data_IF_724652027788
#
_entry.id   IF_724652027788
#
_cell.length_a   1.000
_cell.length_b   1.000
_cell.length_c   1.000
_cell.angle_alpha   90.00
_cell.angle_beta   90.00
_cell.angle_gamma   90.00
#
_symmetry.space_group_name_H-M   'P 1'
#
loop_
_entity.id
_entity.type
_entity.pdbx_description
1 polymer ?
#
# COMPACT_ATOMS: atom_id res chain seq x y z
N UNK A 1 -7.35 10.17 15.15
CA UNK A 1 -8.10 11.57 14.44
C UNK A 1 -7.12 11.54 12.98
N UNK A 2 -7.58 10.78 12.12
CA UNK A 2 -6.61 11.16 10.77
C UNK A 2 -6.49 12.44 10.15
N UNK A 3 -5.46 13.06 10.47
CA UNK A 3 -5.39 14.46 9.83
C UNK A 3 -5.28 14.61 8.04
N UNK A 4 -5.65 15.31 7.65
CA UNK A 4 -5.37 15.88 6.25
C UNK A 4 -3.90 15.58 5.99
N UNK A 5 -2.71 16.21 6.62
CA UNK A 5 -1.36 16.01 6.55
C UNK A 5 -1.24 14.33 5.96
N UNK A 6 -2.34 13.41 7.36
CA UNK A 6 -2.09 11.67 7.04
C UNK A 6 -2.83 11.09 5.83
N UNK A 7 -3.73 11.84 5.34
CA UNK A 7 -4.22 11.79 4.24
C UNK A 7 -3.35 12.51 2.51
N UNK A 8 -2.62 13.52 2.91
CA UNK A 8 -1.69 13.66 1.74
C UNK A 8 -0.94 12.80 1.78
N UNK A 9 0.25 12.22 2.99
CA UNK A 9 1.03 11.08 3.09
C UNK A 9 0.55 9.65 2.34
N UNK A 10 -0.71 9.51 2.97
CA UNK A 10 -1.51 7.69 2.29
C UNK A 10 -1.27 8.11 0.55
N UNK A 11 -1.86 9.14 -0.10
CA UNK A 11 -2.28 9.51 -1.17
C UNK A 11 -0.29 9.85 -2.20
N UNK A 12 0.58 10.58 -1.24
CA UNK A 12 1.97 10.08 -1.67
C UNK A 12 2.87 8.86 -2.12
N UNK A 13 2.09 7.78 -0.58
CA UNK A 13 2.70 6.57 -0.48
C UNK A 13 1.93 5.74 -1.47
N UNK A 14 0.63 6.65 -2.24
CA UNK A 14 0.02 5.67 -3.38
C UNK A 14 0.82 6.01 -4.56
N UNK A 15 1.33 6.68 -4.62
CA UNK A 15 2.41 7.54 -5.99
C UNK A 15 3.53 6.25 -5.98
N UNK A 16 4.23 5.84 -4.68
CA UNK A 16 5.52 5.51 -4.98
C UNK A 16 5.31 4.13 -4.38
N UNK A 17 4.18 3.48 -4.25
CA UNK A 17 3.79 2.03 -3.60
C UNK A 17 4.29 1.46 -5.43
N UNK A 18 5.07 0.53 -5.64
CA UNK A 18 4.81 -0.63 -6.82
C UNK A 18 3.87 -2.09 -6.12
N UNK A 19 3.60 -2.11 -7.29
CA UNK A 19 3.06 -3.98 -7.40
C UNK A 19 4.16 -4.43 -6.74
N UNK A 20 5.46 -4.57 -7.04
CA UNK A 20 6.41 -5.53 -6.63
C UNK A 20 6.41 -4.98 -5.08
N UNK A 21 6.65 -4.04 -4.42
CA UNK A 21 6.57 -3.82 -2.51
C UNK A 21 5.42 -4.34 -2.17
N UNK A 22 4.22 -4.34 -2.48
CA UNK A 22 3.34 -5.18 -2.50
C UNK A 22 3.48 -6.73 -2.59
N UNK A 23 3.19 -7.02 -3.68
CA UNK A 23 4.16 -8.71 -3.79
C UNK A 23 5.09 -8.82 -3.08
N UNK A 24 6.30 -8.30 -2.45
CA UNK A 24 7.08 -8.69 -1.74
C UNK A 24 6.56 -8.38 -0.48
N UNK A 25 5.85 -7.56 0.29
CA UNK A 25 5.09 -7.75 1.32
C UNK A 25 4.14 -8.47 1.60
N UNK A 26 4.03 -9.59 0.40
CA UNK A 26 2.64 -10.52 0.82
C UNK A 26 1.76 -9.98 0.84
N UNK A 27 1.27 -8.72 0.76
CA UNK A 27 -0.22 -8.13 0.39
C UNK A 27 -1.01 -8.25 -1.09
N UNK A 28 -0.18 -8.69 -1.75
CA UNK A 28 -0.77 -9.09 -3.41
C UNK A 28 -0.06 -10.64 -3.15
N UNK A 29 -0.66 -11.22 -4.14
CA UNK A 29 -0.15 -12.54 -4.95
C UNK A 29 0.67 -12.31 -5.67
N UNK A 30 1.44 -13.26 -6.30
CA UNK A 30 2.71 -13.28 -7.29
C UNK A 30 1.66 -13.51 -8.52
N UNK A 31 2.42 -12.97 -9.99
CA UNK A 31 1.23 -13.54 -11.18
C UNK A 31 0.03 -12.63 -11.01
N UNK A 32 -0.85 -13.51 -12.22
CA UNK A 32 -2.17 -12.90 -12.51
C UNK A 32 -3.12 -12.65 -11.09
N UNK A 33 -3.03 -13.16 -10.45
CA UNK A 33 -4.03 -12.99 -9.53
C UNK A 33 -3.45 -11.37 -8.70
N UNK A 34 -1.80 -11.25 -8.82
CA UNK A 34 -1.68 -10.30 -7.98
C UNK A 34 -2.01 -8.80 -8.79
N UNK A 35 -1.64 -9.09 -10.31
CA UNK A 35 -1.83 -8.18 -11.59
C UNK A 35 -3.71 -7.23 -11.09
N UNK A 36 -4.67 -8.27 -11.22
CA UNK A 36 -5.73 -8.10 -10.99
C UNK A 36 -6.14 -7.18 -9.29
N UNK A 37 -5.14 -7.59 -8.30
CA UNK A 37 -5.37 -7.29 -7.07
C UNK A 37 -4.91 -5.41 -7.21
N UNK A 38 -3.73 -5.71 -8.05
CA UNK A 38 -2.59 -4.21 -8.49
C UNK A 38 -3.77 -3.44 -8.80
N UNK A 39 -4.39 -3.54 -9.98
CA UNK A 39 -5.69 -2.80 -10.53
C UNK A 39 -6.94 -2.81 -9.93
N UNK A 40 -7.41 -3.61 -8.96
CA UNK A 40 -8.19 -2.95 -8.24
C UNK A 40 -8.03 -2.14 -6.78
N UNK A 41 -6.46 -2.53 -6.76
CA UNK A 41 -6.06 -1.29 -5.46
C UNK A 41 -5.98 0.10 -6.04
N UNK A 42 -5.16 0.08 -7.28
CA UNK A 42 -5.24 1.57 -8.27
C UNK A 42 -6.49 2.27 -8.05
N UNK A 43 -7.71 1.08 -8.49
CA UNK A 43 -9.19 1.96 -8.69
C UNK A 43 -9.49 2.05 -7.89
N UNK A 44 -9.74 1.42 -6.72
CA UNK A 44 -11.01 1.35 -5.60
C UNK A 44 -10.07 0.85 -4.54
N UNK A 45 -9.27 1.58 -3.96
CA UNK A 45 -8.34 1.51 -3.07
C UNK A 45 -8.96 0.85 -1.31
N UNK A 46 -10.18 1.78 -1.09
CA UNK A 46 -10.59 1.24 0.21
C UNK A 46 -11.73 0.32 -0.14
N UNK A 47 -11.82 -0.21 -0.69
CA UNK A 47 -12.70 -1.49 -1.18
C UNK A 47 -11.78 -2.71 -0.93
N UNK A 48 -10.49 -2.34 -1.87
CA UNK A 48 -9.50 -3.45 -1.17
C UNK A 48 -8.90 -3.41 -0.27
N UNK A 49 -8.56 -2.45 0.97
CA UNK A 49 -8.04 -2.84 2.24
C UNK A 49 -9.61 -3.49 2.81
N UNK A 50 -10.91 -2.78 2.62
CA UNK A 50 -11.89 -3.99 3.19
C UNK A 50 -12.30 -5.20 2.71
N UNK A 51 -11.51 -5.60 1.92
CA UNK A 51 -11.89 -7.13 1.16
C UNK A 51 -10.59 -7.86 1.85
N UNK A 52 -9.70 -7.10 2.24
CA UNK A 52 -8.45 -7.75 2.37
C UNK A 52 -8.34 -8.43 3.91
N UNK A 53 -8.05 -9.64 3.73
CA UNK A 53 -8.05 -10.41 5.30
C UNK A 53 -6.91 -9.72 6.55
N UNK A 54 -7.01 -10.12 7.43
CA UNK A 54 -6.54 -9.26 8.22
C UNK A 54 -4.76 -9.25 8.23
N UNK A 55 -4.63 -10.53 8.11
CA UNK A 55 -3.11 -10.86 7.79
C UNK A 55 -2.19 -10.07 6.43
N UNK A 56 -3.09 -9.75 5.52
CA UNK A 56 -2.36 -8.88 4.37
C UNK A 56 -2.80 -7.37 4.73
N UNK A 57 -3.71 -6.86 5.20
CA UNK A 57 -3.93 -5.68 6.20
C UNK A 57 -2.58 -5.23 6.94
N UNK A 58 -2.30 -5.91 7.53
CA UNK A 58 -1.39 -5.70 8.71
C UNK A 58 0.10 -5.80 7.82
N UNK A 59 0.59 -6.63 6.94
CA UNK A 59 1.20 -6.33 6.13
C UNK A 59 1.57 -5.11 5.28
N UNK A 60 0.57 -4.71 4.44
CA UNK A 60 -0.15 -3.09 3.75
C UNK A 60 0.36 -1.97 4.71
N UNK A 61 0.14 -2.52 5.72
CA UNK A 61 0.30 -1.22 6.84
C UNK A 61 1.77 -1.04 7.57
N UNK A 62 2.40 -1.99 7.35
CA UNK A 62 4.07 -2.14 7.50
C UNK A 62 4.23 -2.25 6.03
N UNK A 63 4.29 -2.05 5.05
CA UNK A 63 4.37 -1.72 4.09
C UNK A 63 4.27 0.16 3.86
N UNK A 64 2.94 0.35 4.14
CA UNK A 64 3.10 1.72 4.27
C UNK A 64 3.61 2.51 5.17
N UNK A 65 4.23 2.26 6.43
CA UNK A 65 4.99 2.30 7.15
C UNK A 65 7.16 2.50 6.57
N UNK A 66 7.02 1.18 5.98
CA UNK A 66 8.30 1.40 5.79
C UNK A 66 8.86 1.87 4.23
N UNK A 67 7.48 2.56 3.41
CA UNK A 67 7.77 3.27 2.05
C UNK A 67 7.73 4.98 3.25
N UNK A 68 7.11 5.13 3.86
CA UNK A 68 7.00 6.45 3.94
C UNK A 68 7.93 6.71 5.22
N UNK A 69 8.67 5.80 5.73
CA UNK A 69 10.48 5.65 6.42
C UNK A 69 11.23 6.01 5.35
N UNK A 70 11.32 5.76 4.11
CA UNK A 70 11.97 5.48 2.99
C UNK A 70 12.16 7.20 2.77
N UNK A 71 11.06 7.45 2.04
CA UNK A 71 10.51 8.54 1.92
C UNK A 71 11.56 9.83 2.78
N UNK A 72 10.70 10.00 4.10
CA UNK A 72 11.92 10.72 5.11
C UNK A 72 13.00 10.62 5.29
N UNK A 73 13.62 8.93 4.77
CA UNK A 73 15.30 8.93 4.94
C UNK A 73 15.44 9.85 3.18
N UNK A 74 15.22 10.10 2.69
CA UNK A 74 15.45 10.86 0.77
C UNK A 74 15.49 11.87 0.88
N UNK A 75 14.64 12.61 1.95
CA UNK A 75 14.52 13.93 1.90
C UNK A 75 15.48 15.15 3.05
N UNK A 76 16.41 14.17 3.08
CA UNK A 76 17.34 14.76 4.73
C UNK A 76 18.81 14.46 4.11
#
# INVERSE_FOLDING_TARGET
>A
MITGTDLLHISLARVNMDRTDLEAAGVIDRGEAGDKAWSNFGRDMDTFILKLPAVRRAALAEAIQEQARRQYRVSH
#
